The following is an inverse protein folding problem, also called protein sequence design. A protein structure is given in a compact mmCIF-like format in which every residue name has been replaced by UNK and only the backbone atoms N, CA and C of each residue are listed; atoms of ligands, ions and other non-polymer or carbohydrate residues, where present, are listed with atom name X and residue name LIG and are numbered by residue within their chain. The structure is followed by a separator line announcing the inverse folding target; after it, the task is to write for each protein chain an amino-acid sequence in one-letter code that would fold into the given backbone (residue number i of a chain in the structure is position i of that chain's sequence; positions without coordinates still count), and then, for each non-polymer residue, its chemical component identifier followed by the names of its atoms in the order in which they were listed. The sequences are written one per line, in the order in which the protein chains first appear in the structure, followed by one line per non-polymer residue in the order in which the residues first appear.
data_IF_715190116198
#
_entry.id   IF_715190116198
#
_cell.length_a   1.000
_cell.length_b   1.000
_cell.length_c   1.000
_cell.angle_alpha   90.00
_cell.angle_beta   90.00
_cell.angle_gamma   90.00
#
_symmetry.space_group_name_H-M   'P 1'
#
loop_
_entity.id
_entity.type
_entity.pdbx_description
1 polymer ?
#
# COMPACT_ATOMS: atom_id res chain seq x y z
N UNK A 1 4.94 10.94 37.36
CA UNK A 1 6.41 9.89 37.90
C UNK A 1 5.41 8.93 37.81
N UNK A 2 5.95 7.77 36.42
CA UNK A 2 5.46 6.02 36.34
C UNK A 2 5.95 5.62 37.83
N UNK A 3 5.22 4.56 38.90
CA UNK A 3 5.66 4.08 39.96
C UNK A 3 6.58 3.11 39.45
N UNK A 4 7.79 2.85 39.90
CA UNK A 4 8.49 1.94 40.07
C UNK A 4 8.23 0.69 39.26
N UNK A 5 7.59 0.00 39.66
CA UNK A 5 6.90 -1.27 39.43
C UNK A 5 6.34 -1.53 38.18
N UNK A 6 5.80 -0.40 37.37
CA UNK A 6 5.32 -0.02 36.49
C UNK A 6 6.57 0.09 35.27
N UNK A 7 7.56 0.80 35.75
CA UNK A 7 8.39 0.48 35.13
C UNK A 7 9.03 -0.53 34.71
N UNK A 8 9.28 -1.49 35.99
CA UNK A 8 9.65 -2.45 35.72
C UNK A 8 9.01 -3.51 34.38
N UNK A 9 7.74 -3.63 34.70
CA UNK A 9 7.04 -4.52 34.27
C UNK A 9 6.80 -4.04 32.70
N UNK A 10 7.16 -2.92 32.26
CA UNK A 10 6.94 -2.36 30.78
C UNK A 10 8.34 -2.55 30.18
N UNK A 11 9.66 -2.03 30.98
CA UNK A 11 10.88 -2.60 30.43
C UNK A 11 10.85 -4.30 30.18
N UNK A 12 10.79 -4.94 31.06
CA UNK A 12 10.51 -6.49 30.97
C UNK A 12 9.71 -6.86 29.74
N UNK A 13 8.45 -6.52 29.12
CA UNK A 13 7.87 -6.41 28.48
C UNK A 13 8.28 -6.04 26.96
N UNK A 14 8.91 -4.58 27.41
CA UNK A 14 9.28 -4.31 26.03
C UNK A 14 10.55 -5.38 25.78
N UNK A 15 11.04 -5.70 25.95
CA UNK A 15 12.52 -6.29 25.65
C UNK A 15 11.86 -7.27 25.10
N UNK A 16 11.04 -8.71 25.70
CA UNK A 16 9.96 -9.64 25.33
C UNK A 16 10.32 -9.45 23.89
N UNK A 17 8.87 -7.85 23.64
CA UNK A 17 8.59 -7.27 22.26
C UNK A 17 9.81 -7.50 21.40
N UNK A 18 10.80 -6.24 22.04
CA UNK A 18 11.98 -6.05 20.57
C UNK A 18 12.59 -7.91 20.69
N UNK A 19 13.39 -8.39 21.26
CA UNK A 19 13.65 -9.98 21.04
C UNK A 19 12.52 -10.58 19.84
N UNK A 20 11.05 -10.19 19.97
CA UNK A 20 10.57 -10.99 18.99
C UNK A 20 10.56 -10.31 18.02
N UNK A 21 10.16 -8.70 17.64
CA UNK A 21 10.11 -8.27 16.38
C UNK A 21 11.69 -8.45 15.48
N UNK A 22 12.86 -8.64 16.54
CA UNK A 22 14.36 -8.97 16.07
C UNK A 22 13.93 -10.48 15.14
N UNK A 23 13.43 -11.62 15.75
CA UNK A 23 13.02 -13.23 15.26
C UNK A 23 12.28 -12.45 14.20
N UNK A 24 11.21 -11.99 13.93
CA UNK A 24 10.53 -11.97 12.76
C UNK A 24 10.43 -11.21 11.97
N UNK A 25 11.57 -10.10 11.91
CA UNK A 25 12.22 -9.41 11.47
C UNK A 25 13.39 -9.79 10.40
N UNK A 26 13.97 -11.26 11.15
CA UNK A 26 15.06 -11.97 10.50
C UNK A 26 14.46 -13.09 9.51
N UNK A 27 13.56 -13.66 10.11
CA UNK A 27 12.97 -14.45 9.26
C UNK A 27 11.85 -14.08 7.81
N UNK A 28 11.08 -12.84 8.37
CA UNK A 28 11.10 -11.68 6.82
C UNK A 28 11.90 -11.61 5.76
N UNK A 29 12.91 -11.23 6.22
CA UNK A 29 14.20 -10.86 5.61
C UNK A 29 14.86 -12.27 5.07
N UNK A 30 14.90 -13.45 5.47
CA UNK A 30 15.25 -14.60 4.65
C UNK A 30 14.33 -14.87 3.59
N UNK A 31 13.27 -14.70 4.01
CA UNK A 31 11.81 -15.00 2.60
C UNK A 31 12.09 -14.82 1.95
N UNK A 32 11.96 -13.00 2.17
CA UNK A 32 12.10 -11.99 0.81
C UNK A 32 13.39 -12.09 0.15
N UNK A 33 14.70 -12.58 0.60
CA UNK A 33 15.46 -12.09 -0.05
C UNK A 33 15.56 -13.61 -0.67
N UNK A 34 15.25 -14.94 -0.53
CA UNK A 34 14.98 -15.82 -1.52
C UNK A 34 13.68 -15.26 -2.99
N UNK A 35 12.77 -15.00 -2.66
CA UNK A 35 11.67 -14.26 -3.50
C UNK A 35 12.65 -13.34 -4.25
N UNK A 36 13.00 -12.13 -4.29
CA UNK A 36 13.84 -11.53 -4.94
C UNK A 36 15.22 -11.87 -6.11
N UNK A 37 16.01 -12.72 -5.33
CA UNK A 37 16.66 -13.74 -5.55
C UNK A 37 16.36 -14.67 -7.35
N UNK A 38 15.48 -15.28 -6.67
CA UNK A 38 14.73 -15.82 -7.53
C UNK A 38 13.95 -14.72 -9.12
N UNK A 39 13.22 -13.34 -8.56
CA UNK A 39 12.67 -12.71 -9.54
C UNK A 39 13.91 -11.65 -10.48
N UNK A 40 15.53 -11.96 -9.78
CA UNK A 40 15.95 -11.07 -10.96
C UNK A 40 17.44 -12.43 -11.10
N UNK A 41 16.75 -13.58 -11.04
CA UNK A 41 17.73 -14.81 -11.63
C UNK A 41 17.90 -14.95 -13.18
N UNK A 42 16.96 -14.38 -13.96
CA UNK A 42 17.21 -14.33 -15.43
C UNK A 42 17.35 -12.70 -16.08
N UNK A 43 17.72 -12.28 -15.20
CA UNK A 43 17.82 -10.19 -15.19
C UNK A 43 19.19 -10.26 -14.97
N UNK A 44 20.42 -9.06 -16.26
CA UNK A 44 21.19 -8.94 -15.79
C UNK A 44 21.05 -7.77 -14.90
N UNK A 45 21.64 -7.80 -13.46
CA UNK A 45 21.29 -6.73 -12.43
C UNK A 45 22.65 -7.14 -11.25
N UNK A 46 23.04 -5.52 -10.59
CA UNK A 46 23.57 -5.73 -10.12
C UNK A 46 23.44 -6.74 -8.80
N UNK A 47 24.33 -7.63 -8.54
CA UNK A 47 24.24 -8.81 -7.19
C UNK A 47 23.79 -7.96 -6.26
N UNK A 48 23.89 -6.94 -5.59
CA UNK A 48 23.39 -6.40 -4.61
C UNK A 48 22.38 -6.08 -4.25
N UNK A 49 21.27 -5.96 -5.77
CA UNK A 49 20.16 -5.32 -5.77
C UNK A 49 18.95 -6.02 -5.28
N UNK A 50 18.75 -7.37 -5.05
CA UNK A 50 17.64 -8.41 -4.26
C UNK A 50 18.24 -7.84 -2.82
N UNK A 51 19.46 -8.15 -2.26
CA UNK A 51 19.51 -7.21 -1.08
C UNK A 51 19.18 -5.64 -0.68
N UNK A 52 19.10 -5.05 -1.85
CA UNK A 52 18.78 -3.55 -1.25
C UNK A 52 17.02 -3.53 -0.82
N UNK A 53 16.81 -4.23 -1.97
CA UNK A 53 14.85 -4.74 -2.27
C UNK A 53 14.41 -5.62 -1.16
N UNK A 54 15.26 -5.92 -0.78
CA UNK A 54 14.72 -7.21 0.52
C UNK A 54 14.73 -6.50 2.12
N UNK A 55 15.70 -5.26 1.88
CA UNK A 55 15.62 -4.40 3.15
C UNK A 55 14.70 -3.35 3.03
N UNK A 56 14.24 -2.88 1.88
CA UNK A 56 13.48 -1.73 1.73
C UNK A 56 11.97 -2.50 2.08
N UNK A 57 11.63 -3.38 1.74
CA UNK A 57 10.57 -3.77 1.50
C UNK A 57 9.74 -4.68 2.98
N UNK A 58 11.32 -5.10 4.29
CA UNK A 58 11.16 -5.89 5.53
C UNK A 58 10.69 -5.21 6.35
N UNK A 59 10.04 -3.57 6.21
CA UNK A 59 9.71 -2.59 7.41
C UNK A 59 8.23 -3.23 7.04
N UNK A 60 7.51 -2.87 5.96
CA UNK A 60 6.37 -2.94 5.87
C UNK A 60 5.33 -4.50 5.59
N UNK A 61 6.47 -5.58 5.87
CA UNK A 61 6.15 -6.76 6.41
C UNK A 61 6.11 -7.21 7.94
N UNK A 62 7.34 -6.33 8.41
CA UNK A 62 7.06 -6.49 9.71
C UNK A 62 6.00 -5.86 10.62
N UNK A 63 5.20 -4.65 9.42
CA UNK A 63 4.30 -4.05 10.02
C UNK A 63 2.32 -4.91 10.04
N UNK A 64 2.60 -5.73 8.72
CA UNK A 64 1.48 -6.15 9.00
C UNK A 64 1.45 -6.96 10.03
N UNK A 65 2.81 -7.74 10.65
CA UNK A 65 2.47 -9.15 11.58
C UNK A 65 2.98 -8.31 13.14
N UNK A 66 2.80 -7.12 13.15
CA UNK A 66 2.69 -6.47 14.67
C UNK A 66 1.58 -6.92 15.48
N UNK A 67 0.39 -7.37 15.52
CA UNK A 67 -0.36 -7.77 15.59
C UNK A 67 -0.21 -9.21 16.65
N UNK A 68 0.38 -9.81 15.87
CA UNK A 68 0.72 -11.18 16.52
C UNK A 68 1.95 -11.37 17.22
N UNK A 69 3.22 -9.97 16.83
CA UNK A 69 4.44 -9.54 17.40
C UNK A 69 4.07 -9.60 18.80
N UNK A 70 3.19 -8.78 19.21
CA UNK A 70 2.38 -8.17 20.28
C UNK A 70 1.61 -8.87 21.02
N UNK A 71 0.56 -10.08 20.73
CA UNK A 71 0.30 -11.37 21.48
C UNK A 71 1.44 -12.52 21.92
N UNK A 72 2.06 -12.42 20.46
CA UNK A 72 3.48 -13.69 21.58
C UNK A 72 4.29 -12.91 22.28
N UNK A 73 4.57 -11.85 22.58
CA UNK A 73 5.64 -11.04 23.33
C UNK A 73 4.77 -11.14 24.97
N UNK A 74 3.37 -10.73 24.47
CA UNK A 74 2.67 -10.55 25.97
C UNK A 74 2.36 -12.61 26.53
N UNK A 75 2.09 -13.13 25.62
CA UNK A 75 2.04 -14.61 26.02
C UNK A 75 3.75 -15.20 26.96
N UNK A 76 5.02 -15.11 26.21
CA UNK A 76 6.10 -15.10 26.73
C UNK A 76 6.25 -14.09 28.43
N UNK A 77 5.87 -12.89 27.93
CA UNK A 77 6.16 -11.99 29.03
C UNK A 77 5.06 -12.92 30.40
N UNK A 78 3.84 -13.24 30.29
CA UNK A 78 3.46 -13.74 31.07
C UNK A 78 3.57 -14.99 31.70
N UNK A 79 4.11 -15.86 30.77
CA UNK A 79 4.79 -17.31 31.09
C UNK A 79 5.95 -16.54 31.79
N UNK A 80 6.96 -16.26 31.76
CA UNK A 80 7.75 -15.85 32.34
C UNK A 80 7.94 -15.05 34.12
N UNK A 81 7.35 -14.32 34.08
CA UNK A 81 6.33 -13.80 35.28
C UNK A 81 5.99 -14.59 36.21
N UNK A 82 5.07 -16.02 35.40
CA UNK A 82 4.38 -16.54 36.73
C UNK A 82 5.67 -17.67 37.04
N UNK A 83 6.14 -18.27 35.53
CA UNK A 83 7.35 -19.41 36.24
C UNK A 83 8.35 -18.78 37.27
N UNK A 84 8.73 -17.69 37.20
CA UNK A 84 9.63 -17.14 38.07
C UNK A 84 9.30 -16.69 39.46
N UNK A 85 7.38 -16.76 39.86
CA UNK A 85 7.00 -16.84 40.91
C UNK A 85 7.12 -14.96 41.05
N UNK A 86 7.28 -13.98 40.06
CA UNK A 86 6.93 -12.80 40.56
C UNK A 86 5.76 -12.19 40.60
N UNK A 87 4.94 -12.99 40.10
CA UNK A 87 3.18 -12.62 40.45
C UNK A 87 3.01 -12.51 42.04
N UNK A 88 3.56 -13.82 42.51
CA UNK A 88 3.66 -13.78 44.22
C UNK A 88 4.00 -12.53 44.30
N UNK A 89 5.10 -12.46 44.06
CA UNK A 89 6.22 -11.17 44.37
C UNK A 89 5.34 -9.63 44.82
N UNK A 90 4.60 -9.54 43.48
CA UNK A 90 3.57 -8.26 43.29
C UNK A 90 2.45 -8.18 44.06
N UNK A 91 1.68 -9.46 44.36
CA UNK A 91 0.86 -9.18 45.11
C UNK A 91 0.84 -9.26 46.37
N UNK A 92 2.47 -9.77 47.13
CA UNK A 92 2.42 -9.55 48.25
C UNK A 92 2.97 -8.00 48.89
N UNK A 93 2.88 -7.07 47.46
CA UNK A 93 3.64 -5.54 47.36
C UNK A 93 1.96 -4.69 46.90
N UNK A 94 0.97 -5.70 47.54
CA UNK A 94 -0.07 -4.89 47.15
C UNK A 94 -0.78 -4.74 45.70
N UNK A 95 0.03 -5.32 44.70
CA UNK A 95 -0.71 -4.99 43.26
C UNK A 95 -1.65 -6.25 42.50
N UNK A 96 -2.39 -6.04 42.39
CA UNK A 96 -3.62 -6.83 41.78
C UNK A 96 -3.06 -6.92 40.50
N UNK A 97 -4.01 -8.34 39.95
CA UNK A 97 -3.45 -8.89 38.47
C UNK A 97 -4.02 -7.62 37.89
N UNK A 98 -5.38 -7.10 37.98
CA UNK A 98 -5.72 -5.73 37.13
C UNK A 98 -4.74 -4.63 36.56
N UNK A 99 -4.10 -4.12 37.81
CA UNK A 99 -3.43 -3.20 37.95
C UNK A 99 -2.06 -3.31 37.05
N UNK A 100 -1.60 -4.32 36.95
CA UNK A 100 -0.48 -4.99 35.49
C UNK A 100 -1.14 -4.91 34.43
N UNK A 101 -2.24 -5.63 34.30
CA UNK A 101 -2.89 -6.18 32.72
C UNK A 101 -3.31 -4.42 32.48
N UNK A 102 -4.39 -3.64 32.90
CA UNK A 102 -4.02 -2.04 32.89
C UNK A 102 -2.67 -1.47 32.50
N UNK A 103 -1.79 -1.52 32.85
CA UNK A 103 -0.48 -1.41 32.66
C UNK A 103 -0.38 -0.93 31.39
N UNK A 104 0.21 -3.14 31.54
CA UNK A 104 0.52 -3.19 29.89
C UNK A 104 -0.65 -2.84 28.84
N UNK A 105 -1.77 -2.92 28.91
CA UNK A 105 -2.68 -2.71 27.87
C UNK A 105 -2.70 -0.95 27.60
N UNK A 106 -2.59 0.38 28.47
CA UNK A 106 -2.41 1.18 27.65
C UNK A 106 -0.86 1.52 27.25
N UNK A 107 0.08 0.64 27.62
CA UNK A 107 1.22 1.32 27.38
C UNK A 107 1.13 0.48 25.57
N UNK A 108 0.44 -0.76 25.78
CA UNK A 108 0.64 -1.14 24.14
C UNK A 108 -0.12 -0.73 23.52
N UNK A 109 -1.75 -0.15 23.69
CA UNK A 109 -2.44 0.87 23.04
C UNK A 109 -1.53 2.59 22.82
N UNK A 110 -0.64 2.54 23.61
CA UNK A 110 0.16 4.06 23.21
C UNK A 110 1.50 3.77 22.25
N UNK A 111 2.09 2.55 22.29
CA UNK A 111 2.92 1.78 21.26
C UNK A 111 2.41 1.36 19.57
N UNK A 112 0.66 0.75 19.72
CA UNK A 112 0.74 0.50 18.45
C UNK A 112 0.06 2.06 17.92
N UNK A 113 -0.26 2.98 18.20
CA UNK A 113 -0.61 4.78 18.15
C UNK A 113 0.63 4.94 17.56
N UNK A 114 1.47 4.82 18.12
CA UNK A 114 3.43 5.32 17.67
C UNK A 114 3.28 4.53 16.36
N UNK A 115 3.35 3.32 16.47
CA UNK A 115 3.41 2.45 15.58
C UNK A 115 2.36 2.63 13.72
N UNK A 116 1.13 3.08 14.36
CA UNK A 116 0.63 3.33 13.30
C UNK A 116 0.96 4.52 12.52
N UNK A 117 1.14 5.79 13.34
CA UNK A 117 1.53 7.02 12.83
C UNK A 117 2.64 7.33 12.50
N UNK A 118 3.91 6.95 13.50
CA UNK A 118 5.58 7.01 12.72
C UNK A 118 5.50 5.72 12.01
N UNK A 119 5.37 4.52 12.20
CA UNK A 119 6.12 3.38 11.67
C UNK A 119 5.49 3.01 10.66
N UNK A 120 4.21 3.30 10.53
CA UNK A 120 3.72 2.68 8.81
C UNK A 120 4.07 3.78 7.70
N UNK A 121 4.00 5.28 7.84
CA UNK A 121 4.51 6.33 7.38
C UNK A 121 5.53 6.05 6.74
N UNK A 122 6.86 5.51 7.91
CA UNK A 122 8.03 5.29 7.09
C UNK A 122 8.29 4.12 5.89
N UNK A 123 7.16 2.95 6.22
CA UNK A 123 7.56 1.86 6.09
C UNK A 123 6.65 1.87 4.67
N UNK A 124 5.80 2.91 4.58
CA UNK A 124 4.84 2.83 3.47
C UNK A 124 6.15 3.73 2.14
N UNK A 125 6.94 4.81 2.64
CA UNK A 125 7.69 5.12 1.65
C UNK A 125 9.01 4.83 1.43
N UNK A 126 8.95 3.09 2.08
CA UNK A 126 10.33 2.34 2.11
C UNK A 126 9.70 1.62 1.01
N UNK A 127 8.70 1.36 0.61
CA UNK A 127 7.64 0.19 -0.16
C UNK A 127 7.71 0.97 -1.18
N UNK A 128 7.09 2.39 -1.06
CA UNK A 128 7.39 3.20 -2.73
C UNK A 128 8.49 2.80 -3.05
N UNK A 129 9.91 3.18 -2.83
CA UNK A 129 11.35 2.97 -2.98
C UNK A 129 11.52 1.86 -3.84
N UNK A 130 10.92 1.09 -2.96
CA UNK A 130 11.47 -0.76 -3.74
C UNK A 130 10.28 -1.15 -4.82
N UNK A 131 8.78 -0.84 -4.57
CA UNK A 131 8.35 -0.37 -5.93
C UNK A 131 8.62 -0.03 -7.04
N UNK A 132 9.33 1.38 -7.00
CA UNK A 132 9.53 2.38 -7.94
C UNK A 132 10.77 1.43 -8.71
N UNK A 133 11.83 1.23 -7.95
CA UNK A 133 13.14 0.21 -8.33
C UNK A 133 12.72 -0.96 -9.22
N UNK A 134 12.03 -1.66 -8.30
CA UNK A 134 11.22 -3.24 -8.89
C UNK A 134 10.59 -2.89 -10.24
N UNK A 135 9.74 -1.98 -10.32
CA UNK A 135 8.99 -1.65 -11.63
C UNK A 135 10.02 -1.76 -12.58
N UNK A 136 11.11 -1.16 -12.82
CA UNK A 136 12.18 -0.80 -13.73
C UNK A 136 12.70 -1.67 -14.31
N UNK A 137 12.39 -3.02 -13.77
CA UNK A 137 12.89 -4.17 -14.00
C UNK A 137 11.56 -5.61 -14.37
N UNK A 138 10.38 -4.89 -14.37
CA UNK A 138 9.57 -5.46 -14.71
C UNK A 138 8.74 -4.86 -15.87
N UNK A 139 8.66 -6.05 -16.78
CA UNK A 139 8.03 -5.53 -17.93
C UNK A 139 6.46 -5.80 -18.06
N UNK A 140 5.97 -5.48 -16.85
CA UNK A 140 4.20 -6.01 -16.36
C UNK A 140 3.81 -4.73 -16.11
N UNK A 141 4.84 -3.75 -15.51
CA UNK A 141 4.02 -2.27 -14.43
C UNK A 141 3.02 -2.79 -13.54
N UNK A 142 3.08 -3.98 -13.11
CA UNK A 142 2.41 -4.54 -12.07
C UNK A 142 2.59 -3.88 -10.53
N UNK A 143 3.71 -3.31 -10.14
CA UNK A 143 3.89 -3.10 -9.15
C UNK A 143 3.57 -1.70 -8.53
N UNK A 144 3.04 -0.82 -9.69
CA UNK A 144 3.12 0.64 -9.58
C UNK A 144 1.57 1.00 -9.16
N UNK A 145 0.53 -0.10 -10.33
CA UNK A 145 -0.81 0.43 -10.41
C UNK A 145 -1.39 -1.27 -10.49
N UNK A 146 -2.23 -1.72 -9.92
CA UNK A 146 -3.29 -2.62 -10.23
C UNK A 146 -3.43 -2.67 -11.22
N UNK A 147 -2.90 -3.25 -12.41
CA UNK A 147 -3.74 -3.55 -13.65
C UNK A 147 -3.33 -4.71 -13.58
N UNK A 148 -4.99 -5.19 -13.81
CA UNK A 148 -5.19 -6.61 -13.87
C UNK A 148 -5.05 -6.79 -15.04
N UNK A 149 -4.88 -8.63 -15.48
CA UNK A 149 -4.61 -8.80 -16.54
C UNK A 149 -5.65 -8.59 -17.83
N UNK A 150 -6.40 -7.85 -17.67
CA UNK A 150 -7.67 -7.03 -18.12
C UNK A 150 -7.01 -5.56 -18.87
N UNK A 151 -6.59 -5.02 -18.06
CA UNK A 151 -6.00 -3.36 -18.23
C UNK A 151 -6.71 -2.58 -17.05
N UNK A 152 -6.45 -1.64 -17.52
CA UNK A 152 -6.90 -0.16 -16.49
C UNK A 152 -8.43 -0.04 -16.62
N UNK A 153 -9.38 0.29 -16.07
CA UNK A 153 -10.69 0.60 -16.17
C UNK A 153 -10.61 1.60 -15.04
N UNK A 154 -11.76 2.77 -15.62
CA UNK A 154 -12.01 3.85 -15.17
C UNK A 154 -13.59 4.15 -15.77
N UNK A 155 -14.42 4.07 -14.03
CA UNK A 155 -16.22 4.76 -14.60
C UNK A 155 -15.63 6.36 -14.18
N UNK A 156 -16.11 7.35 -14.66
CA UNK A 156 -16.03 8.61 -14.40
C UNK A 156 -17.47 9.25 -15.27
N UNK A 157 -18.22 10.31 -14.31
CA UNK A 157 -19.34 10.86 -14.97
C UNK A 157 -19.52 12.76 -15.19
N UNK A 158 -19.58 12.99 -15.80
CA UNK A 158 -19.34 14.24 -16.28
C UNK A 158 -20.25 14.61 -17.25
N UNK A 159 -20.22 15.91 -17.60
CA UNK A 159 -21.81 16.71 -18.24
C UNK A 159 -22.79 16.13 -18.95
N UNK A 160 -23.67 14.93 -17.39
CA UNK A 160 -24.74 14.27 -17.87
C UNK A 160 -24.47 12.91 -18.97
N UNK A 161 -23.23 12.58 -18.93
CA UNK A 161 -22.69 10.87 -19.45
C UNK A 161 -22.06 10.23 -18.36
N UNK A 162 -22.05 8.72 -18.38
CA UNK A 162 -21.30 8.05 -18.24
C UNK A 162 -20.23 7.88 -18.87
N UNK A 163 -18.98 7.79 -18.41
CA UNK A 163 -17.51 7.24 -19.12
C UNK A 163 -17.05 6.44 -18.55
N UNK A 164 -16.89 5.52 -19.43
CA UNK A 164 -15.66 4.09 -19.24
C UNK A 164 -15.03 3.98 -19.98
N UNK A 165 -13.58 4.31 -19.38
CA UNK A 165 -12.67 4.20 -19.78
C UNK A 165 -12.03 3.05 -19.84
N UNK A 166 -11.04 2.28 -20.39
CA UNK A 166 -10.25 1.14 -20.60
C UNK A 166 -9.43 1.49 -21.18
N UNK A 167 -8.04 1.09 -20.58
CA UNK A 167 -6.45 1.07 -21.29
C UNK A 167 -5.67 -0.30 -20.84
N UNK A 168 -4.61 -0.55 -21.37
CA UNK A 168 -4.32 -1.72 -21.44
C UNK A 168 -2.59 -1.74 -20.09
N UNK A 169 -2.29 -0.20 -20.54
CA UNK A 169 -1.44 0.14 -19.09
C UNK A 169 -1.22 1.53 -18.69
N UNK A 170 -0.82 1.99 -18.31
CA UNK A 170 0.04 3.34 -17.94
C UNK A 170 1.32 3.56 -17.34
N UNK A 171 1.84 4.86 -17.82
CA UNK A 171 3.48 4.39 -18.53
C UNK A 171 3.22 5.86 -18.33
N UNK A 172 4.19 6.74 -17.18
CA UNK A 172 4.72 7.64 -17.02
C UNK A 172 3.28 8.44 -17.06
N UNK A 173 2.98 9.95 -17.21
CA UNK A 173 1.70 10.43 -17.78
C UNK A 173 0.77 10.01 -18.99
N UNK A 174 0.77 9.00 -19.39
CA UNK A 174 0.10 8.25 -20.52
C UNK A 174 -0.44 7.21 -20.25
N UNK A 175 -1.34 6.74 -20.71
CA UNK A 175 -2.13 5.92 -21.18
C UNK A 175 -1.74 4.90 -22.68
N UNK A 176 -1.82 3.85 -22.67
CA UNK A 176 -1.69 3.35 -24.02
C UNK A 176 -3.15 2.27 -23.84
N UNK A 177 -3.28 2.26 -25.53
CA UNK A 177 -4.26 1.55 -26.07
C UNK A 177 -5.15 1.62 -25.24
N UNK A 178 -5.95 2.89 -25.61
CA UNK A 178 -7.24 3.45 -24.73
C UNK A 178 -8.21 3.00 -25.71
N UNK A 179 -9.32 3.08 -25.11
CA UNK A 179 -10.80 3.13 -25.29
C UNK A 179 -11.80 3.70 -24.40
N UNK A 180 -12.38 4.92 -24.84
CA UNK A 180 -13.51 5.60 -23.95
C UNK A 180 -14.22 5.21 -24.50
N UNK A 181 -15.68 4.83 -24.28
CA UNK A 181 -17.00 4.46 -24.32
C UNK A 181 -17.80 5.88 -23.55
N UNK A 182 -18.35 6.40 -24.29
CA UNK A 182 -19.76 7.17 -23.53
C UNK A 182 -20.81 6.98 -23.49
N UNK A 183 -21.75 6.80 -22.62
CA UNK A 183 -22.94 6.56 -22.26
C UNK A 183 -24.10 7.46 -21.73
N UNK A 184 -24.84 7.47 -21.68
CA UNK A 184 -25.97 8.36 -21.34
C UNK A 184 -26.51 7.32 -20.21
N UNK A 185 -27.22 8.32 -19.48
CA UNK A 185 -28.24 7.68 -18.03
C UNK A 185 -28.59 6.31 -18.00
N UNK A 186 -29.19 6.03 -19.26
CA UNK A 186 -30.44 5.13 -19.63
C UNK A 186 -28.83 4.00 -20.18
N UNK A 187 -27.70 3.95 -20.38
CA UNK A 187 -26.40 3.14 -20.63
C UNK A 187 -26.71 2.90 -22.03
N UNK A 188 -26.54 3.64 -22.96
CA UNK A 188 -26.94 3.52 -24.17
C UNK A 188 -25.63 4.26 -24.86
N UNK A 189 -24.85 3.65 -25.26
CA UNK A 189 -23.60 3.74 -25.80
C UNK A 189 -24.07 5.19 -26.95
N UNK A 190 -23.49 6.03 -26.96
CA UNK A 190 -23.26 7.54 -27.18
C UNK A 190 -22.33 7.70 -28.24
N UNK A 191 -21.22 7.34 -27.67
CA UNK A 191 -19.58 7.57 -28.92
C UNK A 191 -18.79 6.54 -28.08
N UNK A 192 -17.75 5.99 -29.19
CA UNK A 192 -16.41 4.92 -28.45
C UNK A 192 -15.00 6.30 -29.11
N UNK A 193 -14.48 6.39 -27.90
CA UNK A 193 -12.83 7.14 -28.48
C UNK A 193 -12.06 5.76 -28.37
N UNK A 194 -11.20 5.23 -29.95
CA UNK A 194 -9.87 5.39 -29.37
C UNK A 194 -9.04 5.60 -29.91
N UNK A 195 -7.41 5.70 -29.21
CA UNK A 195 -6.81 5.77 -29.59
C UNK A 195 -5.29 5.31 -28.75
N UNK A 196 -4.18 5.29 -29.49
CA UNK A 196 -3.24 4.63 -28.91
C UNK A 196 -2.58 5.16 -27.63
N UNK A 197 -2.35 6.59 -27.31
CA UNK A 197 -2.25 7.42 -26.58
C UNK A 197 -2.48 8.52 -26.35
N UNK A 198 -2.99 8.45 -24.98
CA UNK A 198 -3.70 9.28 -24.28
C UNK A 198 -2.39 10.42 -23.05
N UNK A 199 -2.64 11.60 -23.16
CA UNK A 199 -2.05 12.35 -22.08
C UNK A 199 -3.06 12.68 -20.70
N UNK A 200 -2.29 12.25 -19.78
CA UNK A 200 -3.57 12.32 -18.33
C UNK A 200 -2.96 12.89 -17.54
N UNK A 201 -2.08 13.99 -17.87
CA UNK A 201 -1.02 14.94 -16.65
C UNK A 201 -1.87 15.39 -16.23
N UNK A 202 -3.05 16.47 -16.39
CA UNK A 202 -4.45 16.89 -16.14
C UNK A 202 -5.45 16.43 -16.29
N UNK A 203 -6.30 16.98 -15.65
CA UNK A 203 -7.96 16.87 -15.57
C UNK A 203 -8.37 17.08 -17.05
N UNK A 204 -7.35 17.67 -17.90
CA UNK A 204 -8.09 17.95 -19.42
C UNK A 204 -7.13 17.11 -20.15
N UNK A 205 -7.37 15.63 -20.45
CA UNK A 205 -6.52 14.21 -21.58
C UNK A 205 -6.46 14.97 -22.81
N UNK A 206 -5.07 14.64 -23.04
CA UNK A 206 -5.14 14.50 -24.73
C UNK A 206 -5.14 13.85 -24.99
N UNK A 207 -5.89 13.04 -26.63
CA UNK A 207 -6.22 12.31 -26.79
C UNK A 207 -5.37 12.27 -28.30
N UNK A 208 -4.39 11.59 -28.40
CA UNK A 208 -3.50 11.62 -29.81
C UNK A 208 -4.12 10.81 -31.10
N UNK A 209 -4.26 11.20 -32.40
CA UNK A 209 -4.74 10.85 -33.43
C UNK A 209 -6.08 9.47 -33.07
N UNK A 210 -7.08 10.65 -32.01
CA UNK A 210 -8.14 9.31 -31.99
C UNK A 210 -8.99 9.06 -33.20
N UNK A 211 -9.58 7.58 -32.96
CA UNK A 211 -10.52 7.38 -34.03
C UNK A 211 -12.44 7.43 -33.06
N UNK A 212 -12.90 8.55 -33.63
CA UNK A 212 -14.26 8.15 -33.28
C UNK A 212 -15.15 7.43 -33.83
N UNK A 213 -15.89 6.82 -33.12
CA UNK A 213 -16.98 5.86 -33.65
C UNK A 213 -18.24 6.09 -33.42
N UNK A 214 -19.33 7.06 -33.70
CA UNK A 214 -20.71 7.11 -33.58
C UNK A 214 -21.41 6.52 -34.52
N UNK A 215 -22.71 6.08 -33.94
CA UNK A 215 -23.64 5.41 -34.42
C UNK A 215 -23.25 3.97 -35.60
N UNK A 216 -22.09 3.52 -35.52
CA UNK A 216 -21.05 2.55 -36.44
C UNK A 216 -20.51 3.04 -37.56
N UNK A 217 -20.20 4.47 -37.41
CA UNK A 217 -19.68 5.42 -38.44
C UNK A 217 -18.01 6.14 -37.96
N UNK A 218 -17.37 5.51 -38.03
CA UNK A 218 -15.54 5.69 -37.65
C UNK A 218 -15.24 7.11 -38.22
N UNK A 219 -14.67 7.81 -37.84
CA UNK A 219 -14.07 9.09 -38.33
C UNK A 219 -12.49 9.22 -38.28
N UNK A 220 -12.03 9.72 -38.66
CA UNK A 220 -10.05 10.05 -38.04
C UNK A 220 -9.67 11.40 -38.70
N UNK A 221 -10.70 12.01 -38.38
CA UNK A 221 -10.16 13.37 -39.08
C UNK A 221 -10.11 14.74 -38.00
N UNK A 222 -9.53 13.81 -36.88
CA UNK A 222 -8.97 14.78 -35.78
C UNK A 222 -7.30 14.00 -35.29
N UNK A 223 -6.69 15.86 -35.62
CA UNK A 223 -5.00 14.55 -34.95
C UNK A 223 -4.91 14.92 -33.44
N UNK A 224 -5.53 15.87 -32.83
CA UNK A 224 -5.57 15.84 -31.05
C UNK A 224 -7.39 15.66 -30.51
N UNK A 225 -7.44 15.41 -29.80
CA UNK A 225 -8.93 15.81 -28.60
C UNK A 225 -8.60 16.00 -27.69
N UNK A 226 -8.76 17.36 -27.04
CA UNK A 226 -8.92 17.46 -25.58
C UNK A 226 -10.70 17.34 -25.19
N UNK A 227 -10.21 15.97 -24.44
CA UNK A 227 -11.55 15.36 -23.10
C UNK A 227 -11.29 15.86 -21.69
N UNK A 228 -12.32 16.46 -21.19
CA UNK A 228 -12.18 16.66 -20.39
C UNK A 228 -12.82 15.79 -18.86
N UNK A 229 -12.02 15.61 -17.59
CA UNK A 229 -12.34 14.06 -17.18
C UNK A 229 -12.31 14.81 -15.47
N UNK A 230 -12.64 13.91 -14.61
CA UNK A 230 -12.37 14.28 -12.97
C UNK A 230 -11.15 13.54 -12.73
N UNK A 231 -10.07 12.72 -13.44
CA UNK A 231 -8.93 12.09 -13.03
C UNK A 231 -8.09 12.71 -14.10
N UNK A 232 -7.17 12.92 -13.05
CA UNK A 232 -5.61 13.38 -13.88
C UNK A 232 -4.74 11.91 -12.89
N UNK A 233 -3.49 11.80 -13.55
CA UNK A 233 -2.42 11.24 -13.58
C UNK A 233 -2.14 10.64 -12.08
N UNK A 234 -2.56 11.76 -11.08
CA UNK A 234 -2.35 11.61 -9.74
C UNK A 234 -3.46 10.51 -9.23
N UNK A 235 -4.04 11.10 -9.30
CA UNK A 235 -5.84 10.44 -8.97
C UNK A 235 -6.40 8.98 -9.12
N UNK A 236 -5.02 8.84 -10.59
CA UNK A 236 -5.41 7.24 -11.42
C UNK A 236 -4.59 6.35 -10.40
N UNK A 237 -3.15 7.00 -10.23
CA UNK A 237 -2.46 5.93 -9.54
C UNK A 237 -2.54 6.16 -8.43
N UNK A 238 -3.20 7.28 -7.56
CA UNK A 238 -3.70 6.73 -5.60
C UNK A 238 -4.88 5.76 -5.62
N UNK A 239 -5.80 5.46 -6.76
CA UNK A 239 -7.10 4.56 -7.39
C UNK A 239 -6.08 3.58 -7.49
N UNK A 240 -5.23 2.89 -8.23
CA UNK A 240 -4.57 2.12 -8.62
C UNK A 240 -3.29 1.46 -8.18
N UNK A 241 -3.18 2.38 -6.77
CA UNK A 241 -1.26 2.42 -6.06
C UNK A 241 -1.81 1.11 -5.21
N UNK A 242 -0.96 0.07 -5.28
CA UNK A 242 -0.79 -0.43 -3.78
C UNK A 242 -1.17 0.01 -2.86
N UNK A 243 -2.01 -0.36 -2.18
CA UNK A 243 -2.10 0.53 -0.29
C UNK A 243 -1.15 0.54 0.61
N UNK A 244 -0.20 -0.17 0.31
CA UNK A 244 1.16 -0.34 1.36
C UNK A 244 2.32 0.51 0.77
N UNK A 245 1.65 1.29 -0.40
CA UNK A 245 2.70 2.06 -0.86
C UNK A 245 2.53 3.68 -0.36
N UNK A 246 1.07 3.97 0.05
CA UNK A 246 0.57 5.15 0.30
C UNK A 246 0.90 5.24 1.79
N UNK A 247 0.52 6.35 2.04
CA UNK A 247 1.00 7.14 3.01
C UNK A 247 -1.03 6.92 3.91
N UNK A 248 -0.56 7.59 5.09
CA UNK A 248 -1.51 7.73 6.18
C UNK A 248 -2.48 9.02 5.26
N UNK A 249 -2.09 10.03 5.29
CA UNK A 249 -2.72 10.93 4.59
C UNK A 249 -3.36 10.60 3.01
N UNK A 250 -2.26 9.71 2.42
CA UNK A 250 -3.02 9.48 0.94
C UNK A 250 -3.89 8.74 1.15
N UNK A 251 -3.84 7.69 2.04
CA UNK A 251 -5.16 6.90 2.39
C UNK A 251 -6.39 7.67 3.26
N UNK A 252 -6.23 8.95 3.58
CA UNK A 252 -7.37 9.32 3.95
C UNK A 252 -7.89 10.17 2.72
N UNK A 253 -6.99 10.89 2.10
CA UNK A 253 -7.27 11.52 0.90
C UNK A 253 -8.36 10.60 0.12
N UNK A 254 -7.22 9.27 -0.48
CA UNK A 254 -8.04 8.36 -1.10
C UNK A 254 -9.93 7.91 -0.60
N UNK A 255 -9.78 7.79 0.72
CA UNK A 255 -11.17 7.64 1.32
C UNK A 255 -12.25 8.42 0.99
N UNK A 256 -11.72 9.67 0.92
CA UNK A 256 -13.09 11.20 0.41
C UNK A 256 -13.01 10.92 -1.51
N UNK A 257 -12.23 9.91 -1.82
CA UNK A 257 -11.92 10.46 -3.26
C UNK A 257 -13.16 8.91 -3.48
N UNK A 258 -13.85 8.10 -2.71
CA UNK A 258 -14.14 7.15 -3.28
C UNK A 258 -16.32 7.65 -2.57
N UNK A 259 -16.07 8.32 -1.36
CA UNK A 259 -17.17 8.62 -1.14
C UNK A 259 -17.95 9.99 -1.99
#
# INVERSE_FOLDING_TARGET
MLKIYTKYILRRFYLKFFLICLVFLSLGIILNVFEEISFFSNQETNFFLPYILTFLNAPITLFEIFPFIFLISAQFYFYEIIKNDEIVLFKNNGLSNLKIIKSLFFSVLLMGVIIIVVYYNLSSKLKFLYTDIKNNYSNDNKYLAVVNDSGLWLKDENNGSILITKSKNIKNNFLNDVIINEFNYDFKLIKTIQANKVNIENKKWLIYEPIVTIENISSNEFDLIEFQTNFDNDKIRNLFSNFKTLDLLELFNLKKDYE
#
